data_IF_676734275051
#
_entry.id   IF_676734275051
#
_cell.length_a   1.000
_cell.length_b   1.000
_cell.length_c   1.000
_cell.angle_alpha   90.00
_cell.angle_beta   90.00
_cell.angle_gamma   90.00
#
_symmetry.space_group_name_H-M   'P 1'
#
loop_
_entity.id
_entity.type
_entity.pdbx_description
1 polymer ?
#
# COMPACT_ATOMS: atom_id res chain seq x y z
N UNK A 1 -18.96 23.32 -12.20
CA UNK A 1 -18.60 22.28 -13.02
C UNK A 1 -19.18 21.07 -11.49
N UNK A 2 -20.34 20.47 -11.47
CA UNK A 2 -20.74 20.03 -10.94
C UNK A 2 -20.48 18.48 -11.31
N UNK A 3 -19.13 18.16 -10.77
CA UNK A 3 -18.67 16.75 -10.74
C UNK A 3 -19.80 15.93 -9.38
N UNK A 4 -20.80 15.37 -10.01
CA UNK A 4 -21.62 14.22 -9.32
C UNK A 4 -20.07 12.97 -8.82
N UNK A 5 -19.95 13.20 -7.66
CA UNK A 5 -19.33 12.61 -6.97
C UNK A 5 -19.60 11.03 -6.89
N UNK A 6 -20.11 10.71 -7.19
CA UNK A 6 -21.21 9.53 -7.46
C UNK A 6 -20.39 8.42 -8.66
N UNK A 7 -18.96 9.35 -9.78
CA UNK A 7 -18.56 8.18 -11.05
C UNK A 7 -17.57 9.11 -11.37
N UNK A 8 -16.85 9.37 -10.27
CA UNK A 8 -15.87 10.05 -10.80
C UNK A 8 -14.25 9.20 -10.02
N UNK A 9 -13.68 8.74 -11.55
CA UNK A 9 -12.28 8.22 -11.59
C UNK A 9 -11.36 8.46 -10.39
N UNK A 10 -11.21 9.56 -10.40
CA UNK A 10 -9.79 10.46 -9.50
C UNK A 10 -9.56 9.38 -8.15
N UNK A 11 -10.64 8.75 -7.30
CA UNK A 11 -10.46 7.63 -6.29
C UNK A 11 -9.67 6.57 -6.90
N UNK A 12 -10.16 6.09 -7.93
CA UNK A 12 -9.68 4.91 -8.80
C UNK A 12 -8.12 5.43 -8.97
N UNK A 13 -7.76 6.34 -9.51
CA UNK A 13 -6.92 6.61 -10.07
C UNK A 13 -5.67 6.81 -8.98
N UNK A 14 -6.14 8.06 -7.63
CA UNK A 14 -5.42 7.86 -6.78
C UNK A 14 -4.96 6.58 -6.31
N UNK A 15 -5.64 5.32 -5.67
CA UNK A 15 -5.44 4.47 -5.46
C UNK A 15 -4.64 3.43 -6.15
N UNK A 16 -4.64 3.71 -7.07
CA UNK A 16 -4.08 2.74 -8.61
C UNK A 16 -2.29 3.26 -8.66
N UNK A 17 -2.33 4.54 -8.50
CA UNK A 17 -1.03 5.06 -8.42
C UNK A 17 -0.36 5.30 -7.07
N UNK A 18 -0.87 5.04 -5.68
CA UNK A 18 -0.57 4.75 -4.63
C UNK A 18 -0.27 2.94 -4.62
N UNK A 19 -0.84 2.10 -4.76
CA UNK A 19 -0.72 0.81 -5.28
C UNK A 19 0.76 0.01 -5.94
N UNK A 20 0.69 1.32 -7.43
CA UNK A 20 1.81 0.78 -8.22
C UNK A 20 3.48 0.57 -7.35
N UNK A 21 3.39 1.88 -6.23
CA UNK A 21 5.12 1.55 -5.48
C UNK A 21 4.94 0.11 -4.45
N UNK A 22 3.84 -0.40 -3.70
CA UNK A 22 3.79 -1.43 -3.15
C UNK A 22 3.76 -2.66 -4.02
N UNK A 23 3.28 -2.23 -5.21
CA UNK A 23 3.36 -3.98 -6.29
C UNK A 23 4.71 -3.75 -6.85
N UNK A 24 5.54 -2.82 -7.55
CA UNK A 24 6.19 -2.68 -7.80
C UNK A 24 7.47 -3.21 -6.69
N UNK A 25 7.54 -2.55 -5.56
CA UNK A 25 8.71 -2.76 -4.47
C UNK A 25 8.34 -4.62 -4.16
N UNK A 26 7.17 -5.10 -3.68
CA UNK A 26 7.08 -6.67 -3.55
C UNK A 26 7.79 -7.02 -4.98
N UNK A 27 7.07 -7.41 -6.01
CA UNK A 27 8.04 -8.13 -7.02
C UNK A 27 9.10 -7.88 -7.53
N UNK A 28 9.90 -6.80 -6.97
CA UNK A 28 11.48 -6.18 -6.99
C UNK A 28 12.05 -7.42 -5.82
N UNK A 29 11.02 -7.95 -4.51
CA UNK A 29 11.50 -8.74 -3.99
C UNK A 29 11.50 -9.86 -4.16
N UNK A 30 10.56 -10.59 -4.83
CA UNK A 30 10.20 -11.85 -5.45
C UNK A 30 11.17 -11.91 -7.00
N UNK A 31 12.24 -10.91 -7.17
CA UNK A 31 12.74 -11.65 -8.25
C UNK A 31 14.19 -11.43 -7.97
N UNK A 32 14.29 -10.66 -6.37
CA UNK A 32 15.65 -10.51 -5.67
C UNK A 32 15.30 -11.22 -3.90
N UNK A 33 15.05 -12.28 -4.07
CA UNK A 33 15.03 -13.10 -3.14
C UNK A 33 16.02 -12.44 -1.56
N UNK A 34 17.35 -13.19 -2.58
CA UNK A 34 18.56 -13.89 -1.34
C UNK A 34 19.04 -12.32 -0.99
N UNK A 35 18.55 -10.85 -2.09
CA UNK A 35 19.40 -9.74 -1.64
C UNK A 35 18.40 -9.16 -0.45
N UNK A 36 17.23 -9.19 -0.61
CA UNK A 36 16.28 -8.51 0.39
C UNK A 36 16.07 -8.94 1.73
N UNK A 37 16.59 -10.23 1.94
CA UNK A 37 17.07 -11.09 2.92
C UNK A 37 18.35 -10.70 3.98
N UNK A 38 19.29 -10.71 2.74
CA UNK A 38 20.32 -10.15 3.72
C UNK A 38 20.03 -8.68 4.16
N UNK A 39 19.32 -7.99 3.04
CA UNK A 39 19.02 -6.55 3.60
C UNK A 39 18.30 -6.22 4.67
N UNK A 40 17.49 -7.47 5.16
CA UNK A 40 16.34 -7.28 6.35
C UNK A 40 17.45 -7.49 7.73
N UNK A 41 18.05 -8.34 6.94
CA UNK A 41 19.14 -8.98 8.49
C UNK A 41 19.94 -8.33 8.73
N UNK A 42 20.70 -7.46 7.77
CA UNK A 42 21.54 -6.16 8.18
C UNK A 42 20.81 -5.16 8.61
N UNK A 43 19.76 -4.99 8.43
CA UNK A 43 18.91 -4.10 9.67
C UNK A 43 19.04 -4.08 10.68
N UNK A 44 19.42 -5.39 11.39
CA UNK A 44 18.90 -6.04 12.76
C UNK A 44 17.67 -6.61 13.32
N UNK A 45 17.24 -7.16 12.45
CA UNK A 45 15.62 -7.53 12.37
C UNK A 45 15.80 -9.02 12.35
N UNK A 46 14.92 -9.65 13.72
CA UNK A 46 15.13 -10.82 13.36
C UNK A 46 14.05 -11.27 12.89
N UNK A 47 14.16 -12.90 12.43
CA UNK A 47 13.84 -13.67 10.86
C UNK A 47 13.52 -13.03 9.80
N UNK A 48 15.07 -12.58 9.09
CA UNK A 48 14.52 -12.17 8.16
C UNK A 48 13.93 -12.63 6.65
N UNK A 49 14.17 -13.98 6.76
CA UNK A 49 13.07 -14.83 5.74
C UNK A 49 11.58 -14.65 5.80
N UNK A 50 10.97 -14.90 7.07
CA UNK A 50 9.69 -14.42 7.17
C UNK A 50 9.43 -12.90 7.14
N UNK A 51 10.22 -11.85 7.46
CA UNK A 51 10.03 -10.59 6.91
C UNK A 51 9.85 -10.59 5.58
N UNK A 52 10.76 -11.35 4.80
CA UNK A 52 10.54 -11.24 3.31
C UNK A 52 9.15 -11.49 3.19
N UNK A 53 8.87 -12.81 3.44
CA UNK A 53 7.28 -13.63 3.40
C UNK A 53 5.97 -12.77 3.76
N UNK A 54 6.25 -12.06 4.81
CA UNK A 54 5.10 -10.89 4.92
C UNK A 54 5.11 -9.32 4.22
N UNK A 55 6.81 -8.72 4.26
CA UNK A 55 6.60 -7.85 2.90
C UNK A 55 5.57 -7.93 1.80
N UNK A 56 6.48 -9.17 0.84
CA UNK A 56 5.89 -9.43 -0.37
C UNK A 56 4.44 -9.19 -0.06
N UNK A 57 3.71 -10.20 0.65
CA UNK A 57 2.39 -10.87 1.06
C UNK A 57 1.82 -9.39 1.34
N UNK A 58 2.34 -8.19 2.25
CA UNK A 58 1.45 -7.06 2.07
C UNK A 58 1.79 -5.96 1.21
N UNK A 59 2.53 -6.15 0.03
CA UNK A 59 2.91 -5.35 -0.58
C UNK A 59 1.92 -6.11 -1.92
N UNK A 60 2.34 -7.06 -2.81
CA UNK A 60 2.08 -7.30 -3.90
C UNK A 60 0.75 -7.72 -3.69
N UNK A 61 -0.32 -8.69 -2.44
CA UNK A 61 -1.31 -8.77 -2.26
C UNK A 61 -2.07 -7.24 -1.77
N UNK A 62 -1.73 -6.36 -0.98
CA UNK A 62 -2.43 -5.67 -0.37
C UNK A 62 -1.86 -4.62 -1.43
N UNK A 63 -0.84 -4.69 -2.49
CA UNK A 63 -1.15 -3.13 -3.61
C UNK A 63 -2.11 -3.86 -4.46
N UNK A 64 -2.35 -5.47 -5.12
CA UNK A 64 -3.39 -5.43 -6.19
C UNK A 64 -4.36 -5.29 -5.17
N UNK A 65 -5.07 -5.73 -4.28
CA UNK A 65 -6.43 -5.04 -3.38
C UNK A 65 -6.39 -3.78 -3.35
N UNK A 66 -6.00 -3.19 -3.00
CA UNK A 66 -6.14 -1.61 -3.04
C UNK A 66 -5.89 -1.07 -4.70
N UNK A 67 -5.37 -1.30 -5.42
CA UNK A 67 -5.73 -1.19 -6.99
C UNK A 67 -7.27 -1.30 -7.51
N UNK A 68 -7.33 -2.85 -7.34
CA UNK A 68 -9.07 -3.51 -7.49
C UNK A 68 -9.94 -2.76 -6.43
N UNK A 69 -9.69 -1.96 -5.52
CA UNK A 69 -10.72 -1.65 -4.47
C UNK A 69 -11.43 -2.49 -3.88
N UNK A 70 -10.76 -3.71 -3.43
CA UNK A 70 -11.39 -5.12 -2.59
C UNK A 70 -10.57 -4.39 -1.52
N UNK A 71 -11.84 -4.96 -0.20
CA UNK A 71 -11.61 -3.93 1.31
C UNK A 71 -10.72 -3.07 1.07
N UNK A 72 -11.02 -1.76 1.09
CA UNK A 72 -10.64 -0.71 0.35
C UNK A 72 -9.79 -0.16 1.80
N UNK A 73 -11.02 0.32 2.67
CA UNK A 73 -10.52 0.89 3.70
C UNK A 73 -9.56 -0.19 4.81
N UNK A 74 -9.97 -1.61 4.54
CA UNK A 74 -8.79 -2.45 5.30
C UNK A 74 -7.63 -2.77 5.20
N UNK A 75 -7.43 -2.57 3.77
CA UNK A 75 -6.16 -2.68 2.70
C UNK A 75 -5.80 -1.63 3.38
N UNK A 76 -6.14 -0.35 2.69
CA UNK A 76 -4.63 1.13 2.51
C UNK A 76 -4.81 1.24 4.61
N UNK A 77 -5.36 0.78 5.59
CA UNK A 77 -5.22 0.76 6.63
C UNK A 77 -4.14 -0.37 7.12
N UNK A 78 -3.65 -1.62 6.50
CA UNK A 78 -2.40 -2.29 6.85
C UNK A 78 -1.30 -1.93 6.05
N UNK A 79 -1.87 -0.90 4.46
CA UNK A 79 -0.47 -0.77 4.19
C UNK A 79 0.18 0.66 4.82
N UNK A 80 -0.98 1.30 4.86
CA UNK A 80 -0.46 2.32 5.91
C UNK A 80 0.35 2.01 6.91
N UNK A 81 -0.11 1.10 7.48
CA UNK A 81 0.71 0.75 8.86
C UNK A 81 1.84 0.35 8.36
N UNK A 82 2.21 -0.72 7.44
CA UNK A 82 3.56 -1.27 6.85
C UNK A 82 4.24 0.15 6.50
N UNK A 83 3.55 0.66 5.68
CA UNK A 83 4.56 1.56 5.52
C UNK A 83 5.17 2.70 7.02
N UNK A 84 4.26 3.17 8.13
CA UNK A 84 5.11 3.64 8.98
C UNK A 84 6.30 2.60 9.50
N UNK A 85 6.03 1.20 9.67
CA UNK A 85 7.12 0.31 10.52
C UNK A 85 8.11 0.32 9.36
N UNK A 86 7.92 0.30 7.97
CA UNK A 86 9.15 0.05 7.27
C UNK A 86 10.09 1.19 6.95
N UNK A 87 9.37 2.40 7.24
CA UNK A 87 10.18 3.56 7.47
C UNK A 87 11.09 3.77 8.55
N UNK A 88 10.30 3.55 9.46
CA UNK A 88 11.39 3.35 10.57
C UNK A 88 12.42 2.29 10.88
N UNK A 89 11.83 1.09 10.46
CA UNK A 89 12.81 -0.43 10.83
C UNK A 89 13.78 0.37 9.55
N UNK A 90 13.72 0.49 8.36
CA UNK A 90 14.98 0.61 8.03
C UNK A 90 15.63 1.46 7.22
N UNK A 91 15.19 2.77 7.27
CA UNK A 91 15.14 3.99 7.04
C UNK A 91 15.70 5.43 8.47
N UNK A 92 16.22 4.43 9.18
CA UNK A 92 16.66 5.79 10.49
C UNK A 92 17.32 6.46 10.50
N UNK A 93 18.61 6.72 9.35
CA UNK A 93 19.54 7.00 9.53
C UNK A 93 19.62 8.88 8.48
N UNK A 94 18.84 9.59 8.99
CA UNK A 94 18.39 11.00 8.83
C UNK A 94 19.21 11.40 7.80
N UNK A 95 20.71 11.57 8.58
CA UNK A 95 21.55 13.06 7.86
C UNK A 95 22.35 11.57 6.50
N UNK A 96 21.64 10.88 6.09
CA UNK A 96 21.69 10.30 4.56
C UNK A 96 21.06 11.01 3.72
N UNK A 97 20.97 11.61 2.98
CA UNK A 97 19.89 11.92 2.02
C UNK A 97 19.02 10.93 0.83
N UNK A 98 19.48 9.69 0.97
CA UNK A 98 18.75 9.07 0.47
C UNK A 98 17.77 8.21 1.27
N UNK A 99 18.37 7.57 2.68
CA UNK A 99 17.67 6.80 3.54
C UNK A 99 16.57 8.23 4.02
N UNK A 100 16.93 9.47 4.26
CA UNK A 100 15.72 10.49 4.37
C UNK A 100 14.44 10.71 3.43
N UNK A 101 14.83 10.58 1.96
CA UNK A 101 14.14 10.62 0.81
C UNK A 101 13.05 9.16 1.54
N UNK A 102 13.66 7.92 1.50
CA UNK A 102 12.59 6.97 1.64
C UNK A 102 11.60 6.81 2.96
N UNK A 103 12.26 7.59 3.87
CA UNK A 103 11.94 7.50 5.05
C UNK A 103 10.69 8.38 4.59
N UNK A 104 10.47 9.91 4.13
CA UNK A 104 9.41 10.87 3.70
C UNK A 104 8.37 10.26 2.83
N UNK A 105 8.95 9.15 1.94
CA UNK A 105 8.25 8.51 0.69
C UNK A 105 7.11 7.74 1.48
N UNK A 106 7.92 7.05 2.55
CA UNK A 106 6.67 6.23 3.28
C UNK A 106 6.28 6.62 4.29
N UNK A 107 6.51 7.92 4.90
CA UNK A 107 5.32 8.70 5.83
C UNK A 107 4.44 9.30 4.54
N UNK A 108 4.31 9.67 3.49
CA UNK A 108 3.83 10.28 2.50
C UNK A 108 2.76 8.97 1.76
N UNK A 109 2.92 8.02 1.93
CA UNK A 109 2.33 6.98 1.23
C UNK A 109 1.18 6.58 2.92
N UNK A 110 1.51 6.88 4.02
CA UNK A 110 0.77 6.60 4.92
C UNK A 110 -0.22 7.40 5.06
N UNK A 111 0.38 8.75 4.83
CA UNK A 111 -0.76 9.63 4.55
C UNK A 111 -2.06 9.74 3.94
N UNK A 112 -1.46 9.34 2.19
CA UNK A 112 -2.03 9.19 1.60
C UNK A 112 -3.26 7.75 2.21
N UNK A 113 -2.44 7.31 2.10
CA UNK A 113 -3.39 6.03 2.27
C UNK A 113 -4.29 5.64 3.54
N UNK A 114 -4.36 6.66 4.63
CA UNK A 114 -5.37 6.99 5.47
C UNK A 114 -6.35 8.08 4.86
N UNK A 115 -6.16 9.00 3.60
CA UNK A 115 -7.14 9.60 3.47
C UNK A 115 -8.43 8.39 2.17
N UNK A 116 -7.76 7.36 1.83
CA UNK A 116 -8.36 6.33 1.01
C UNK A 116 -9.12 5.56 2.24
N UNK A 117 -8.60 5.37 3.58
CA UNK A 117 -9.02 4.97 4.68
C UNK A 117 -10.44 5.71 5.15
N UNK A 118 -10.25 7.50 5.37
CA UNK A 118 -10.85 8.08 5.91
C UNK A 118 -12.35 8.20 4.43
N UNK A 119 -11.91 8.17 3.76
CA UNK A 119 -12.89 8.23 2.26
C UNK A 119 -13.19 7.53 1.47
N UNK A 120 -12.69 6.02 1.60
CA UNK A 120 -13.42 4.75 1.15
C UNK A 120 -12.66 4.70 -0.10
N UNK A 121 -13.80 4.01 -1.32
CA UNK A 121 -12.77 3.39 -2.37
C UNK A 121 -13.14 3.99 -3.73
N UNK A 122 -13.85 4.88 -3.55
CA UNK A 122 -15.08 5.89 -4.75
C UNK A 122 -15.57 4.62 -5.66
N UNK A 123 -16.20 5.27 -6.79
CA UNK A 123 -17.03 4.86 -7.20
C UNK A 123 -16.57 3.37 -8.19
N UNK A 124 -15.62 3.69 -8.69
CA UNK A 124 -15.00 2.64 -9.41
C UNK A 124 -14.09 1.80 -8.59
N UNK A 125 -15.06 1.03 -7.59
CA UNK A 125 -14.31 -0.54 -7.19
C UNK A 125 -14.98 -1.52 -7.09
N UNK A 126 -14.37 -2.59 -6.92
CA UNK A 126 -15.12 -4.09 -5.94
C UNK A 126 -15.93 -3.87 -5.34
N UNK A 127 -15.49 -3.34 -4.30
CA UNK A 127 -16.24 -2.74 -2.90
C UNK A 127 -17.71 -1.98 -3.24
N UNK A 128 -17.80 -1.39 -4.05
CA UNK A 128 -19.01 -0.90 -4.62
C UNK A 128 -19.94 -1.50 -5.76
N UNK A 129 -19.09 -2.30 -6.28
CA UNK A 129 -20.13 -2.91 -7.37
C UNK A 129 -20.93 -3.98 -6.54
N UNK A 130 -20.07 -4.90 -5.29
CA UNK A 130 -20.79 -6.05 -4.72
C UNK A 130 -21.86 -5.20 -3.89
N UNK A 131 -21.88 -4.32 -3.18
CA UNK A 131 -22.98 -3.21 -2.67
C UNK A 131 -24.54 -2.77 -3.61
N UNK A 132 -24.01 -2.41 -4.97
CA UNK A 132 -24.85 -2.40 -5.92
C UNK A 132 -25.83 -3.88 -6.41
N UNK A 133 -25.07 -5.06 -6.43
CA UNK A 133 -25.73 -6.39 -6.51
C UNK A 133 -26.68 -6.60 -4.93
N UNK A 134 -25.97 -6.48 -4.12
CA UNK A 134 -27.13 -6.46 -2.56
C UNK A 134 -28.25 -5.91 -2.82
N UNK A 135 -28.34 -4.27 -3.43
CA UNK A 135 -28.84 -3.39 -2.90
C UNK A 135 -30.40 -4.15 -4.30
N UNK A 136 -29.89 -4.70 -5.43
CA UNK A 136 -30.66 -4.58 -6.53
C UNK A 136 -31.56 -6.33 -6.48
N UNK A 137 -30.41 -7.22 -5.35
CA UNK A 137 -31.32 -8.34 -4.93
C UNK A 137 -31.99 -8.01 -2.97
N UNK A 138 -32.83 -7.13 -2.92
CA UNK A 138 -33.10 -6.62 -1.68
C UNK A 138 -34.39 -6.33 -2.36
#
# INVERSE_FOLDING_TARGET
MNTSTKDSLIPAIGRILMATIFVVSGVGKLMAPAATIGYIASSGLPFATLGLAVAVAIEVGGGAMLALGLKTRLVAGVLAAFSVVTAFAFHHAIADQNQLIHLLKNITMAGGLLQVVAFGAGAWSLDNARRGDLARAA
#
